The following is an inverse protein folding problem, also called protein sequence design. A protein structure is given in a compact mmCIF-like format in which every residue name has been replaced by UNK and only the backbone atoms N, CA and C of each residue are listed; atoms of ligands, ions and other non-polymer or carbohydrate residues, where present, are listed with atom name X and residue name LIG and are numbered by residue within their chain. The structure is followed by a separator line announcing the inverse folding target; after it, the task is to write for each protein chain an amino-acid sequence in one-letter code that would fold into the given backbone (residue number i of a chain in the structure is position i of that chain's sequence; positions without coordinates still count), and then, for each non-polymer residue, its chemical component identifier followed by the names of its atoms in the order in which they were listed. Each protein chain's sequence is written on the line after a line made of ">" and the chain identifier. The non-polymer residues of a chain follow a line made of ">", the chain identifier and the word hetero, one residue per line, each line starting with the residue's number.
data_IF_031650931922
#
_entry.id   IF_031650931922
#
_cell.length_a   1.000
_cell.length_b   1.000
_cell.length_c   1.000
_cell.angle_alpha   90.00
_cell.angle_beta   90.00
_cell.angle_gamma   90.00
#
_symmetry.space_group_name_H-M   'P 1'
#
loop_
_entity.id
_entity.type
_entity.pdbx_description
1 polymer ?
#
# COMPACT_ATOMS: atom_id res chain seq x y z
N UNK A 1 57.65 20.39 -71.43
CA UNK A 1 57.46 20.58 -70.24
C UNK A 1 56.24 21.35 -69.65
N UNK A 2 55.37 20.87 -68.76
CA UNK A 2 55.00 19.49 -68.14
C UNK A 2 53.61 18.76 -68.00
N UNK A 3 53.23 17.63 -67.94
CA UNK A 3 52.39 16.94 -67.36
C UNK A 3 51.83 17.10 -65.87
N UNK A 4 50.98 17.74 -65.87
CA UNK A 4 50.40 17.35 -64.27
C UNK A 4 49.29 16.71 -64.04
N UNK A 5 49.58 15.35 -63.47
CA UNK A 5 48.21 14.19 -63.47
C UNK A 5 47.54 14.58 -62.32
N UNK A 6 46.57 14.95 -62.25
CA UNK A 6 45.70 14.97 -61.42
C UNK A 6 44.86 13.62 -61.23
N UNK A 7 45.20 12.93 -60.14
CA UNK A 7 44.29 11.75 -59.55
C UNK A 7 43.62 12.11 -58.52
N UNK A 8 42.38 12.44 -59.10
CA UNK A 8 41.08 12.11 -57.88
C UNK A 8 40.41 10.73 -57.15
N UNK A 9 40.90 10.69 -56.37
CA UNK A 9 40.36 10.28 -55.17
C UNK A 9 38.94 9.79 -55.09
N UNK A 10 38.24 9.15 -56.16
CA UNK A 10 36.82 8.67 -55.88
C UNK A 10 36.66 8.29 -55.04
N UNK A 11 36.32 8.85 -54.08
CA UNK A 11 35.98 8.01 -52.55
C UNK A 11 34.69 6.80 -52.64
N UNK A 12 35.23 5.54 -52.44
CA UNK A 12 34.31 4.53 -52.37
C UNK A 12 32.67 4.47 -51.85
N UNK A 13 32.01 5.34 -52.84
CA UNK A 13 30.77 4.95 -52.53
C UNK A 13 30.26 3.66 -52.67
N UNK A 14 30.32 3.00 -51.70
CA UNK A 14 29.72 1.30 -52.00
C UNK A 14 28.62 1.58 -51.27
N UNK A 15 27.25 1.34 -51.95
CA UNK A 15 25.85 0.98 -51.29
C UNK A 15 26.00 -0.26 -50.84
N UNK A 16 25.09 0.10 -49.35
CA UNK A 16 24.17 -1.36 -48.88
C UNK A 16 24.29 -2.66 -49.61
N UNK A 17 24.58 -4.07 -49.32
CA UNK A 17 23.86 -4.83 -49.80
C UNK A 17 22.60 -5.73 -49.19
N UNK A 18 21.58 -6.08 -49.88
CA UNK A 18 20.52 -6.88 -49.97
C UNK A 18 21.03 -7.82 -48.78
N UNK A 19 21.94 -8.32 -48.19
CA UNK A 19 22.34 -9.18 -47.70
C UNK A 19 22.24 -8.58 -46.06
N UNK A 20 23.52 -7.34 -45.98
CA UNK A 20 23.78 -6.59 -45.13
C UNK A 20 22.95 -5.88 -44.58
N UNK A 21 21.37 -5.53 -45.03
CA UNK A 21 20.61 -4.90 -44.66
C UNK A 21 19.56 -6.11 -43.88
N UNK A 22 19.34 -7.62 -44.56
CA UNK A 22 18.98 -8.60 -43.59
C UNK A 22 19.58 -8.97 -42.32
N UNK A 23 20.85 -8.85 -42.45
CA UNK A 23 21.64 -9.14 -41.41
C UNK A 23 21.51 -8.28 -40.26
N UNK A 24 21.49 -6.98 -40.37
CA UNK A 24 21.08 -5.48 -39.37
C UNK A 24 19.81 -5.65 -38.93
N UNK A 25 18.95 -5.89 -39.63
CA UNK A 25 17.41 -6.42 -39.25
C UNK A 25 17.17 -7.65 -38.05
N UNK A 26 18.17 -8.52 -38.18
CA UNK A 26 18.08 -9.44 -37.51
C UNK A 26 18.41 -9.32 -36.45
N UNK A 27 19.58 -8.56 -36.00
CA UNK A 27 20.74 -8.51 -35.19
C UNK A 27 19.71 -7.26 -34.47
N UNK A 28 19.04 -6.18 -34.66
CA UNK A 28 18.60 -5.21 -34.56
C UNK A 28 17.05 -5.96 -34.16
N UNK A 29 16.08 -7.17 -34.59
CA UNK A 29 15.47 -7.73 -33.84
C UNK A 29 15.97 -8.28 -32.81
N UNK A 30 16.77 -9.02 -32.97
CA UNK A 30 17.39 -9.74 -31.43
C UNK A 30 17.82 -9.02 -30.33
N UNK A 31 18.06 -7.70 -30.43
CA UNK A 31 18.25 -6.37 -29.41
C UNK A 31 16.77 -6.19 -29.14
N UNK A 32 15.86 -5.83 -29.79
CA UNK A 32 14.43 -5.49 -29.28
C UNK A 32 13.99 -6.19 -28.39
N UNK A 33 14.12 -7.83 -28.94
CA UNK A 33 13.46 -8.40 -27.87
C UNK A 33 13.94 -9.00 -26.57
N UNK A 34 15.53 -8.17 -26.58
CA UNK A 34 15.90 -8.07 -25.11
C UNK A 34 15.47 -7.13 -24.20
N UNK A 35 15.57 -5.80 -25.06
CA UNK A 35 14.76 -4.80 -24.79
C UNK A 35 13.37 -4.86 -24.21
N UNK A 36 12.74 -5.28 -24.75
CA UNK A 36 11.56 -5.17 -24.05
C UNK A 36 11.17 -6.03 -23.18
N UNK A 37 11.73 -7.55 -23.27
CA UNK A 37 12.18 -8.14 -21.71
C UNK A 37 12.21 -7.73 -20.68
N UNK A 38 13.69 -6.83 -20.78
CA UNK A 38 13.87 -5.95 -20.00
C UNK A 38 12.63 -5.28 -19.10
N UNK A 39 12.19 -4.33 -20.55
CA UNK A 39 11.01 -3.77 -19.96
C UNK A 39 9.97 -3.60 -19.28
N UNK A 40 9.20 -5.14 -19.85
CA UNK A 40 8.20 -5.80 -19.37
C UNK A 40 8.37 -6.31 -17.95
N UNK A 41 9.75 -6.88 -17.51
CA UNK A 41 9.99 -7.38 -16.23
C UNK A 41 10.29 -5.97 -15.08
N UNK A 42 11.16 -5.02 -15.60
CA UNK A 42 11.02 -4.22 -14.95
C UNK A 42 9.76 -3.29 -14.26
N UNK A 43 8.93 -3.27 -15.66
CA UNK A 43 7.46 -2.57 -15.11
C UNK A 43 6.53 -3.49 -14.07
N UNK A 44 6.55 -4.76 -14.17
CA UNK A 44 5.94 -5.71 -12.83
C UNK A 44 6.40 -5.39 -11.88
N UNK A 45 8.00 -5.35 -12.35
CA UNK A 45 8.86 -5.10 -10.63
C UNK A 45 8.55 -3.62 -10.13
N UNK A 46 8.42 -2.64 -11.17
CA UNK A 46 7.99 -1.20 -10.44
C UNK A 46 6.62 -1.48 -10.06
N UNK A 47 5.75 -2.10 -10.50
CA UNK A 47 4.58 -1.69 -10.20
C UNK A 47 3.94 -2.91 -8.70
N UNK A 48 4.61 -3.98 -8.37
CA UNK A 48 4.77 -4.87 -7.37
C UNK A 48 5.50 -3.79 -6.37
N UNK A 49 6.48 -2.98 -6.64
CA UNK A 49 7.50 -2.65 -5.55
C UNK A 49 6.34 -1.26 -5.05
N UNK A 50 5.95 -0.62 -5.86
CA UNK A 50 5.03 0.49 -5.83
C UNK A 50 3.57 0.40 -4.73
N UNK A 51 3.25 -0.93 -5.29
CA UNK A 51 2.07 -1.70 -4.15
C UNK A 51 2.47 -1.74 -2.71
N UNK A 52 3.48 -2.28 -2.86
CA UNK A 52 4.23 -2.25 -1.30
C UNK A 52 4.24 -1.50 -0.72
N UNK A 53 5.11 -0.45 -1.23
CA UNK A 53 4.88 1.12 -0.65
C UNK A 53 3.99 1.74 -0.26
N UNK A 54 2.85 1.76 -1.08
CA UNK A 54 1.42 2.34 -0.68
C UNK A 54 1.11 1.38 0.41
N UNK A 55 0.74 -0.24 0.52
CA UNK A 55 0.85 -0.85 1.87
C UNK A 55 1.61 -0.24 2.89
N UNK A 56 2.95 -0.11 2.69
CA UNK A 56 3.47 -0.07 3.78
C UNK A 56 2.95 1.72 4.69
N UNK A 57 2.80 2.51 3.37
CA UNK A 57 2.28 3.84 4.14
C UNK A 57 0.95 3.74 4.70
N UNK A 58 -0.12 3.30 4.28
CA UNK A 58 -1.31 3.27 4.74
C UNK A 58 -1.19 2.13 6.02
N UNK A 59 -0.25 1.14 6.36
CA UNK A 59 -0.07 0.25 7.46
C UNK A 59 0.55 1.55 8.33
N UNK A 60 1.41 2.77 7.98
CA UNK A 60 2.27 3.47 9.12
C UNK A 60 0.85 4.48 9.52
N UNK A 61 0.46 4.92 8.74
CA UNK A 61 -1.34 5.62 9.18
C UNK A 61 -1.82 5.18 9.87
N UNK A 62 -2.90 3.90 10.18
CA UNK A 62 -3.17 2.96 10.42
C UNK A 62 -2.73 2.90 11.94
N UNK A 63 -1.32 2.34 11.99
CA UNK A 63 -0.78 2.46 13.25
C UNK A 63 -0.58 3.32 13.79
N UNK A 64 -0.19 4.57 13.47
CA UNK A 64 0.24 6.07 14.07
C UNK A 64 -1.41 6.09 14.91
N UNK A 65 -2.73 6.23 14.29
CA UNK A 65 -4.02 6.28 14.72
C UNK A 65 -4.52 5.36 15.80
N UNK A 66 -4.30 3.94 15.52
CA UNK A 66 -3.95 2.98 16.74
C UNK A 66 -3.44 3.13 17.60
N UNK A 67 -2.66 3.60 17.68
CA UNK A 67 -1.49 3.99 18.83
C UNK A 67 -2.28 5.23 19.62
N UNK A 68 -2.61 5.87 18.73
CA UNK A 68 -3.42 7.55 19.06
C UNK A 68 -4.86 7.10 20.37
N UNK A 69 -5.58 6.23 19.76
CA UNK A 69 -6.77 5.63 20.26
C UNK A 69 -6.63 4.90 21.59
N UNK A 70 -5.43 4.00 21.50
CA UNK A 70 -4.81 3.20 22.34
C UNK A 70 -4.22 3.87 23.83
N UNK A 71 -3.61 5.00 23.79
CA UNK A 71 -3.42 6.08 24.54
C UNK A 71 -4.47 7.10 24.95
N UNK A 72 -5.63 7.06 24.39
CA UNK A 72 -6.91 7.51 24.70
C UNK A 72 -7.80 6.40 25.72
N UNK A 73 -7.34 5.12 25.39
CA UNK A 73 -8.07 4.24 26.62
C UNK A 73 -8.32 4.14 27.55
N UNK A 74 -9.69 3.78 28.37
CA UNK A 74 -9.86 4.37 29.63
C UNK A 74 -10.00 5.89 29.66
N UNK A 75 -10.24 6.74 28.67
CA UNK A 75 -10.28 8.05 29.26
C UNK A 75 -11.59 8.40 30.35
N UNK A 76 -11.22 8.93 31.36
CA UNK A 76 -12.19 9.41 32.67
C UNK A 76 -11.98 10.76 32.68
N UNK A 77 -12.82 11.53 31.65
CA UNK A 77 -12.60 13.08 32.33
C UNK A 77 -13.00 13.83 33.16
N UNK A 78 -14.24 12.99 33.60
CA UNK A 78 -14.72 13.45 34.88
C UNK A 78 -13.87 13.21 36.16
N UNK A 79 -13.15 12.40 36.01
CA UNK A 79 -12.21 11.19 37.10
C UNK A 79 -13.92 11.00 38.36
N UNK A 80 -14.38 10.25 37.58
CA UNK A 80 -15.55 9.28 37.95
C UNK A 80 -14.55 8.22 39.15
N UNK A 81 -15.15 8.14 40.37
CA UNK A 81 -14.40 7.49 41.35
C UNK A 81 -14.75 6.59 41.62
N UNK A 82 -15.80 6.37 40.81
CA UNK A 82 -16.49 4.46 40.57
C UNK A 82 -16.19 3.79 39.13
N UNK A 83 -14.75 4.27 38.08
CA UNK A 83 -14.64 4.54 37.15
C UNK A 83 -13.99 3.36 36.64
N UNK A 84 -14.83 2.22 35.61
CA UNK A 84 -14.16 1.23 35.11
C UNK A 84 -14.22 1.22 33.81
N UNK A 85 -12.79 0.99 33.32
CA UNK A 85 -12.32 1.06 31.89
C UNK A 85 -12.73 -0.28 30.98
N UNK A 86 -12.86 -1.28 31.46
CA UNK A 86 -13.40 -2.20 30.94
C UNK A 86 -14.79 -2.56 30.91
N UNK A 87 -15.72 -1.68 30.66
CA UNK A 87 -17.28 -1.93 30.65
C UNK A 87 -17.60 -3.36 29.95
N UNK A 88 -18.49 -4.57 30.52
CA UNK A 88 -18.67 -5.57 30.05
C UNK A 88 -20.17 -5.52 29.30
N UNK A 89 -20.30 -5.98 27.75
CA UNK A 89 -21.37 -5.95 27.21
C UNK A 89 -22.98 -4.85 27.63
N UNK A 90 -23.20 -4.69 26.88
CA UNK A 90 -24.27 -3.62 26.97
C UNK A 90 -24.35 -1.74 27.06
N UNK A 91 -22.62 -1.17 27.16
CA UNK A 91 -22.48 0.09 26.81
C UNK A 91 -22.15 -0.01 25.34
N UNK A 92 -20.92 -1.09 24.80
CA UNK A 92 -20.61 -0.74 23.31
C UNK A 92 -21.40 -2.20 22.62
N UNK A 93 -22.07 -1.80 21.54
CA UNK A 93 -22.75 -2.38 21.03
C UNK A 93 -21.91 -3.62 20.44
N UNK A 94 -22.67 -4.75 21.16
CA UNK A 94 -22.56 -6.17 20.87
C UNK A 94 -21.13 -7.03 20.42
N UNK A 95 -19.90 -7.34 20.83
CA UNK A 95 -18.54 -7.82 20.53
C UNK A 95 -19.18 -8.54 19.66
N UNK A 96 -18.83 -8.91 18.46
CA UNK A 96 -19.49 -9.72 17.36
C UNK A 96 -18.05 -10.84 17.23
N UNK A 97 -18.68 -11.24 18.39
CA UNK A 97 -17.43 -12.63 18.88
C UNK A 97 -16.60 -12.10 20.39
N UNK A 98 -16.88 -11.43 21.15
CA UNK A 98 -16.19 -11.10 22.35
C UNK A 98 -15.02 -11.17 22.21
N UNK A 99 -14.48 -10.02 21.54
CA UNK A 99 -12.87 -8.95 21.21
C UNK A 99 -12.47 -9.17 23.21
N UNK A 100 -11.42 -9.73 23.41
CA UNK A 100 -10.42 -9.61 22.80
C UNK A 100 -10.52 -11.18 22.62
N UNK A 101 -10.09 -10.87 21.16
CA UNK A 101 -9.53 -12.66 20.58
C UNK A 101 -8.35 -12.60 19.36
N UNK A 102 -8.01 -13.45 19.15
CA UNK A 102 -6.33 -12.89 18.52
C UNK A 102 -6.53 -12.16 17.63
N UNK A 103 -7.89 -12.16 16.80
CA UNK A 103 -7.46 -10.80 15.59
C UNK A 103 -8.62 -10.19 15.91
N UNK A 104 -9.31 -9.82 17.09
CA UNK A 104 -9.67 -8.40 17.48
C UNK A 104 -9.41 -7.94 18.90
N UNK A 105 -9.71 -6.59 18.68
CA UNK A 105 -9.54 -5.85 20.06
C UNK A 105 -10.58 -4.41 20.03
N UNK A 106 -11.23 -4.12 21.80
CA UNK A 106 -12.04 -3.40 21.30
C UNK A 106 -11.35 -1.75 22.38
N UNK A 107 -11.42 -0.30 22.10
CA UNK A 107 -10.72 0.53 23.00
C UNK A 107 -12.26 0.90 23.46
N UNK A 108 -12.20 1.68 24.82
CA UNK A 108 -13.29 1.89 24.97
C UNK A 108 -12.99 3.45 26.12
N UNK A 109 -13.84 4.42 26.27
CA UNK A 109 -13.77 5.54 26.75
C UNK A 109 -14.36 7.00 26.99
N UNK A 110 -14.84 7.36 27.67
CA UNK A 110 -15.46 8.38 28.20
C UNK A 110 -15.62 9.72 27.04
N UNK A 111 -16.28 9.74 26.23
CA UNK A 111 -15.39 10.05 24.53
C UNK A 111 -16.57 11.81 25.01
N UNK A 112 -17.58 11.46 25.25
CA UNK A 112 -18.91 12.65 25.38
C UNK A 112 -18.45 13.18 26.81
N UNK A 113 -17.46 12.83 27.80
CA UNK A 113 -17.38 13.38 28.95
C UNK A 113 -18.77 13.53 29.69
N UNK A 114 -19.55 12.46 29.69
CA UNK A 114 -21.34 11.98 30.93
C UNK A 114 -20.86 11.43 32.21
N UNK A 115 -19.37 10.85 32.05
CA UNK A 115 -18.90 9.72 33.33
C UNK A 115 -19.76 8.60 33.00
N UNK A 116 -20.06 8.04 32.00
CA UNK A 116 -20.31 6.63 31.86
C UNK A 116 -19.35 6.16 30.20
N UNK A 117 -19.54 4.98 30.11
CA UNK A 117 -19.34 4.74 28.78
C UNK A 117 -20.58 4.33 27.85
N UNK A 118 -20.80 4.84 26.93
CA UNK A 118 -21.92 4.58 26.13
C UNK A 118 -21.55 3.74 24.79
N UNK A 119 -22.52 3.40 23.68
CA UNK A 119 -22.26 2.64 22.46
C UNK A 119 -21.90 3.00 21.73
N UNK A 120 -21.51 4.61 21.67
CA UNK A 120 -20.48 5.42 20.74
C UNK A 120 -19.37 5.84 21.29
N UNK A 121 -19.02 4.70 22.47
CA UNK A 121 -17.79 5.34 22.72
C UNK A 121 -16.68 4.38 23.09
N UNK A 122 -16.49 3.63 22.12
CA UNK A 122 -16.35 2.19 21.98
C UNK A 122 -15.55 2.20 20.22
N UNK A 123 -14.49 1.63 19.98
CA UNK A 123 -13.55 1.70 18.63
C UNK A 123 -13.69 0.28 18.55
N UNK A 124 -13.89 -1.04 17.68
CA UNK A 124 -13.19 -1.80 17.54
C UNK A 124 -12.23 -2.03 16.40
N UNK A 125 -11.22 -2.72 16.64
CA UNK A 125 -9.83 -3.28 15.34
C UNK A 125 -10.71 -4.65 15.60
N UNK A 126 -10.76 -5.02 14.34
CA UNK A 126 -10.36 -5.96 13.66
C UNK A 126 -10.03 -7.12 12.24
N UNK A 127 -9.17 -7.91 12.50
CA UNK A 127 -8.43 -8.53 11.51
C UNK A 127 -9.16 -9.32 10.77
N UNK A 128 -9.94 -9.04 9.59
CA UNK A 128 -10.56 -9.92 8.37
C UNK A 128 -9.67 -10.51 7.60
N UNK A 129 -9.31 -12.25 7.36
CA UNK A 129 -8.39 -12.42 6.49
C UNK A 129 -7.27 -11.45 6.42
N UNK A 130 -6.75 -10.44 5.42
CA UNK A 130 -5.80 -10.31 5.42
C UNK A 130 -5.80 -8.61 5.68
N UNK A 131 -7.60 -8.02 5.37
CA UNK A 131 -7.68 -6.70 6.33
C UNK A 131 -7.91 -6.20 6.95
N UNK A 132 -7.43 -5.60 7.63
CA UNK A 132 -7.58 -4.42 9.06
C UNK A 132 -8.46 -3.71 9.02
N UNK A 133 -9.55 -3.96 9.53
CA UNK A 133 -10.74 -3.00 9.84
C UNK A 133 -11.09 -2.03 11.45
N UNK A 134 -11.53 -1.66 10.93
CA UNK A 134 -11.86 -0.43 12.24
C UNK A 134 -13.08 0.19 12.13
N UNK A 135 -13.85 0.32 13.62
CA UNK A 135 -15.35 0.79 13.50
C UNK A 135 -15.36 1.40 14.52
N UNK A 136 -15.49 2.76 14.49
CA UNK A 136 -16.11 3.98 15.56
C UNK A 136 -17.48 3.68 16.05
N UNK A 137 -18.09 3.53 16.93
CA UNK A 137 -19.13 3.32 16.77
C UNK A 137 -19.94 4.66 17.10
N UNK A 138 -18.80 6.07 17.48
CA UNK A 138 -19.71 7.25 17.01
C UNK A 138 -20.25 8.00 15.84
N UNK A 139 -19.64 7.38 14.78
CA UNK A 139 -19.66 7.75 13.45
C UNK A 139 -20.03 6.39 12.23
N UNK A 140 -19.56 5.50 12.77
CA UNK A 140 -19.44 4.66 11.63
C UNK A 140 -20.45 2.98 11.75
N UNK A 141 -21.59 3.57 10.95
CA UNK A 141 -22.55 2.26 10.83
C UNK A 141 -22.04 0.90 10.59
N UNK A 142 -20.99 0.81 10.09
CA UNK A 142 -20.19 0.00 9.88
C UNK A 142 -18.36 -0.77 10.01
N UNK A 143 -18.06 -1.28 9.83
CA UNK A 143 -16.38 -1.69 9.82
C UNK A 143 -16.08 -0.91 8.66
N UNK A 144 -14.83 -0.05 8.71
CA UNK A 144 -14.10 0.41 7.78
C UNK A 144 -12.68 -0.32 7.30
N UNK A 145 -12.38 -0.08 6.39
CA UNK A 145 -11.03 -1.02 6.03
C UNK A 145 -10.29 0.15 6.23
N UNK A 146 -9.39 -0.20 6.82
CA UNK A 146 -8.05 0.88 7.00
C UNK A 146 -6.73 0.15 6.22
N UNK A 147 -6.30 -0.71 6.43
CA UNK A 147 -5.25 -1.84 5.56
C UNK A 147 -5.83 -2.49 4.98
N UNK A 148 -5.78 -2.57 3.59
CA UNK A 148 -6.27 -4.11 2.82
C UNK A 148 -5.03 -4.15 1.69
N UNK A 149 -5.63 -5.12 0.87
CA UNK A 149 -4.88 -5.11 0.15
C UNK A 149 -3.20 -5.75 -0.02
N UNK A 150 -2.99 -6.19 0.83
CA UNK A 150 -1.89 -6.57 1.80
C UNK A 150 -1.81 -8.18 1.11
N UNK A 151 -1.04 -8.60 0.02
CA UNK A 151 -0.90 -10.01 -0.79
C UNK A 151 0.46 -10.27 -0.15
N UNK A 152 0.21 -11.76 0.28
CA UNK A 152 1.05 -12.59 0.91
C UNK A 152 2.35 -12.42 -0.21
N UNK A 153 3.76 -12.72 0.16
CA UNK A 153 4.89 -12.71 -1.37
C UNK A 153 4.91 -14.25 -1.38
#
# INVERSE_FOLDING_TARGET
>A
MARRIFSDPRRDQRGFSLAELLVAMAILGLIMTGILTLLMTGNESYLAGANQVEAQAAARVALERMAEEIRGAGFNPQNVTTWNPIVASGACPDLVGSPPTATAFMIQGDGNGDGTIGATECVLYQLTGTTLQRQDFAVDASPQDVIGGVQAL
#
